data_IF_380132712955
#
_entry.id   IF_380132712955
#
_cell.length_a   1.000
_cell.length_b   1.000
_cell.length_c   1.000
_cell.angle_alpha   90.00
_cell.angle_beta   90.00
_cell.angle_gamma   90.00
#
_symmetry.space_group_name_H-M   'P 1'
#
loop_
_entity.id
_entity.type
_entity.pdbx_description
1 polymer ?
#
# COMPACT_ATOMS: atom_id res chain seq x y z
N UNK A 1 -35.07 -60.03 -27.10
CA UNK A 1 -36.47 -59.73 -27.13
C UNK A 1 -37.06 -58.57 -25.70
N UNK A 2 -36.68 -57.39 -26.11
CA UNK A 2 -37.33 -56.21 -25.05
C UNK A 2 -37.73 -56.16 -23.12
N UNK A 3 -37.54 -55.07 -23.01
CA UNK A 3 -36.88 -54.03 -23.04
C UNK A 3 -36.37 -53.54 -21.43
N UNK A 4 -35.36 -52.73 -21.51
CA UNK A 4 -35.26 -51.16 -21.37
C UNK A 4 -35.96 -50.48 -19.93
N UNK A 5 -35.90 -49.12 -18.71
CA UNK A 5 -35.72 -48.68 -18.27
C UNK A 5 -36.51 -49.12 -16.98
N UNK A 6 -34.90 -48.63 -15.96
CA UNK A 6 -35.15 -48.06 -14.62
C UNK A 6 -33.47 -47.07 -14.87
N UNK A 7 -33.44 -46.20 -15.54
CA UNK A 7 -31.88 -45.60 -15.24
C UNK A 7 -31.98 -44.25 -14.36
N UNK A 8 -31.36 -44.11 -13.64
CA UNK A 8 -30.91 -43.19 -12.85
C UNK A 8 -31.69 -43.12 -11.21
N UNK A 9 -30.99 -43.97 -10.64
CA UNK A 9 -30.49 -43.80 -8.89
C UNK A 9 -29.09 -43.27 -8.39
N UNK A 10 -27.90 -42.84 -9.58
CA UNK A 10 -27.08 -42.68 -9.29
C UNK A 10 -26.91 -41.13 -9.48
N UNK A 11 -27.58 -40.60 -8.94
CA UNK A 11 -27.53 -39.00 -8.64
C UNK A 11 -26.12 -39.55 -7.34
N UNK A 12 -24.88 -38.87 -7.97
CA UNK A 12 -23.62 -39.20 -6.98
C UNK A 12 -24.31 -38.04 -6.07
N UNK A 13 -23.80 -38.53 -4.72
CA UNK A 13 -23.87 -37.73 -3.71
C UNK A 13 -22.45 -36.49 -3.96
N UNK A 14 -22.52 -34.76 -4.61
CA UNK A 14 -21.83 -34.28 -5.21
C UNK A 14 -21.69 -34.09 -3.31
N UNK A 15 -20.54 -34.53 -3.21
CA UNK A 15 -20.32 -34.30 -2.00
C UNK A 15 -20.09 -32.68 -1.62
N UNK A 16 -21.03 -32.48 -0.55
CA UNK A 16 -21.24 -30.98 -0.07
C UNK A 16 -19.50 -30.87 0.27
N UNK A 17 -19.12 -29.72 -0.45
CA UNK A 17 -18.09 -29.07 0.07
C UNK A 17 -18.46 -28.62 1.54
N UNK A 18 -18.03 -29.13 2.84
CA UNK A 18 -18.22 -28.91 3.91
C UNK A 18 -17.47 -28.13 4.71
N UNK A 19 -17.57 -26.26 4.12
CA UNK A 19 -16.39 -25.44 4.39
C UNK A 19 -16.82 -25.28 5.74
N UNK A 20 -15.36 -26.19 6.26
CA UNK A 20 -15.04 -26.04 7.86
C UNK A 20 -14.92 -24.84 8.43
N UNK A 21 -14.73 -24.46 9.53
CA UNK A 21 -14.01 -23.42 10.08
C UNK A 21 -12.80 -22.43 9.61
N UNK A 22 -12.01 -23.61 9.66
CA UNK A 22 -10.48 -23.39 8.96
C UNK A 22 -10.25 -22.76 7.56
N UNK A 23 -11.74 -22.77 6.40
CA UNK A 23 -11.87 -21.67 5.46
C UNK A 23 -12.16 -20.34 5.93
N UNK A 24 -12.93 -19.85 6.70
CA UNK A 24 -13.06 -18.89 6.87
C UNK A 24 -12.06 -18.47 7.74
N UNK A 25 -11.20 -19.12 8.61
CA UNK A 25 -9.75 -18.87 9.41
C UNK A 25 -9.05 -18.01 8.65
N UNK A 26 -8.56 -19.16 7.81
CA UNK A 26 -7.98 -19.31 6.25
C UNK A 26 -7.99 -17.57 5.55
N UNK A 27 -9.10 -17.27 5.09
CA UNK A 27 -9.53 -15.82 4.61
C UNK A 27 -9.26 -14.59 5.16
N UNK A 28 -9.17 -14.88 6.92
CA UNK A 28 -9.06 -13.71 7.84
C UNK A 28 -8.06 -13.06 7.52
N UNK A 29 -6.97 -14.11 7.41
CA UNK A 29 -5.14 -13.28 6.87
C UNK A 29 -4.83 -12.73 5.77
N UNK A 30 -6.05 -11.99 4.49
CA UNK A 30 -5.53 -12.01 3.44
C UNK A 30 -5.08 -10.61 3.75
N UNK A 31 -4.19 -10.12 3.00
CA UNK A 31 -3.38 -8.89 3.15
C UNK A 31 -3.89 -8.07 2.18
N UNK A 32 -5.01 -8.22 1.70
CA UNK A 32 -5.44 -7.39 0.67
C UNK A 32 -6.22 -5.54 1.08
N UNK A 33 -6.04 -5.76 2.68
CA UNK A 33 -6.80 -4.61 2.99
C UNK A 33 -5.77 -3.78 3.16
N UNK A 34 -4.41 -4.74 3.82
CA UNK A 34 -3.23 -3.83 4.32
C UNK A 34 -2.31 -3.22 2.70
N UNK A 35 -2.47 -4.26 1.82
CA UNK A 35 -1.98 -3.24 0.50
C UNK A 35 -3.00 -2.36 -0.06
N UNK A 36 -4.14 -2.22 0.27
CA UNK A 36 -4.62 -0.96 -0.12
C UNK A 36 -4.48 -0.05 0.34
N UNK A 37 -4.93 -0.01 2.27
CA UNK A 37 -4.32 1.15 2.81
C UNK A 37 -2.74 1.45 2.70
N UNK A 38 -1.49 0.78 1.76
CA UNK A 38 -0.73 1.16 1.38
C UNK A 38 -0.77 1.65 0.24
N UNK A 39 -1.69 2.03 -0.44
CA UNK A 39 -1.77 1.86 -1.82
C UNK A 39 -2.73 3.87 -1.93
N UNK A 40 -3.33 3.92 -1.30
CA UNK A 40 -4.47 4.89 -0.83
C UNK A 40 -4.56 5.80 0.30
N UNK A 41 -3.97 5.24 1.59
CA UNK A 41 -3.69 5.47 2.93
C UNK A 41 -4.96 6.26 3.32
N UNK A 42 -5.92 6.10 2.41
CA UNK A 42 -7.79 6.41 3.01
C UNK A 42 -8.03 5.72 2.83
N UNK A 43 -9.69 5.86 3.84
CA UNK A 43 -11.15 4.85 3.35
C UNK A 43 -12.53 5.20 2.43
N UNK A 44 -12.41 5.14 1.71
CA UNK A 44 -13.71 5.88 1.15
C UNK A 44 -14.96 5.10 1.85
N UNK A 45 -16.05 6.19 2.08
CA UNK A 45 -17.07 5.97 2.98
C UNK A 45 -18.07 4.44 2.41
N UNK A 46 -17.83 4.13 1.16
CA UNK A 46 -18.36 2.81 0.43
C UNK A 46 -17.86 1.78 0.71
N UNK A 47 -16.52 1.86 1.86
CA UNK A 47 -15.87 0.71 1.91
C UNK A 47 -15.84 0.25 3.31
N UNK A 48 -17.18 0.89 3.84
CA UNK A 48 -17.78 0.42 4.93
C UNK A 48 -19.41 -1.21 4.29
N UNK A 49 -19.55 -1.22 2.96
CA UNK A 49 -20.31 -2.31 2.47
C UNK A 49 -19.46 -3.57 1.79
N UNK A 50 -18.02 -3.36 1.68
CA UNK A 50 -17.02 -4.39 1.56
C UNK A 50 -16.86 -4.92 2.50
N UNK A 51 -17.68 -5.87 2.60
CA UNK A 51 -17.31 -7.17 3.22
C UNK A 51 -16.07 -7.84 3.27
N UNK A 52 -14.85 -7.27 3.78
CA UNK A 52 -13.41 -7.99 3.03
C UNK A 52 -12.84 -8.48 4.46
N UNK A 53 -12.34 -10.07 4.60
CA UNK A 53 -11.76 -10.35 5.38
C UNK A 53 -10.03 -9.76 5.79
N UNK A 54 -9.41 -9.74 6.54
CA UNK A 54 -8.22 -9.27 6.79
C UNK A 54 -8.02 -7.74 7.62
N UNK A 55 -9.62 -7.29 7.75
CA UNK A 55 -9.61 -5.72 7.89
C UNK A 55 -8.65 -5.43 9.70
N UNK A 56 -8.25 -6.26 9.79
CA UNK A 56 -7.85 -6.25 11.55
C UNK A 56 -5.80 -6.29 10.97
N UNK A 57 -5.80 -6.42 9.66
CA UNK A 57 -3.99 -6.59 9.14
C UNK A 57 -4.07 -5.12 8.52
N UNK A 58 -4.54 -4.31 8.27
CA UNK A 58 -4.77 -2.99 8.30
C UNK A 58 -3.24 -2.27 8.75
N UNK A 59 -2.83 -3.10 10.18
CA UNK A 59 -2.11 -2.26 11.45
C UNK A 59 -0.63 -3.88 10.47
N UNK A 60 -0.23 -3.96 10.00
CA UNK A 60 0.45 -4.99 9.07
C UNK A 60 1.03 -4.49 8.25
N UNK A 61 0.21 -2.93 7.63
CA UNK A 61 0.38 -2.44 6.35
C UNK A 61 2.21 -2.06 6.03
N UNK A 62 2.91 -1.87 7.11
CA UNK A 62 4.14 -1.51 7.34
C UNK A 62 5.28 -2.58 7.31
N UNK A 63 4.51 -4.00 7.17
CA UNK A 63 5.62 -5.16 7.06
C UNK A 63 5.22 -5.64 5.20
N UNK A 64 4.74 -4.70 4.73
CA UNK A 64 4.40 -4.90 3.74
C UNK A 64 5.89 -4.96 2.55
N UNK A 65 6.77 -4.34 2.94
CA UNK A 65 8.00 -3.93 2.26
C UNK A 65 9.05 -5.33 2.67
N UNK A 66 8.83 -6.22 3.38
CA UNK A 66 9.44 -7.62 4.06
C UNK A 66 10.58 -7.48 4.55
N UNK A 67 10.85 -5.64 5.41
CA UNK A 67 12.28 -5.43 5.33
C UNK A 67 12.95 -4.99 4.83
N UNK A 68 12.73 -4.99 3.73
CA UNK A 68 13.97 -4.21 2.90
C UNK A 68 13.94 -2.89 3.01
N UNK A 69 15.16 -2.25 2.95
CA UNK A 69 15.68 -0.86 2.90
C UNK A 69 16.82 -0.55 2.11
N UNK A 70 16.01 0.15 0.35
CA UNK A 70 16.52 0.21 -0.42
C UNK A 70 17.29 1.42 -0.42
N UNK A 71 18.70 1.02 -1.40
CA UNK A 71 19.47 2.53 -1.20
C UNK A 71 19.39 3.10 -2.47
N UNK A 72 19.36 4.41 -2.35
CA UNK A 72 19.06 5.92 -3.26
C UNK A 72 19.94 6.63 -3.13
N UNK A 73 20.50 6.99 -4.47
CA UNK A 73 20.74 8.04 -5.14
C UNK A 73 20.56 8.61 -5.67
N UNK A 74 20.50 10.29 -5.06
CA UNK A 74 20.43 11.91 -5.59
C UNK A 74 21.25 12.00 -7.06
N UNK A 75 20.92 11.97 -8.27
CA UNK A 75 21.54 12.06 -9.16
C UNK A 75 21.82 13.99 -9.25
N UNK A 76 21.32 14.31 -9.00
CA UNK A 76 21.46 15.89 -8.94
C UNK A 76 22.37 16.15 -7.88
N UNK A 77 22.39 15.71 -6.51
CA UNK A 77 23.37 16.40 -5.44
C UNK A 77 24.05 15.32 -5.51
N UNK A 78 24.10 14.21 -5.53
CA UNK A 78 24.98 12.85 -5.41
C UNK A 78 25.03 12.29 -3.93
N UNK A 79 24.04 12.51 -3.29
CA UNK A 79 23.93 12.21 -2.04
C UNK A 79 23.03 10.75 -1.75
N UNK A 80 23.79 9.82 -0.94
CA UNK A 80 23.34 8.68 -0.57
C UNK A 80 22.60 8.19 0.32
N UNK A 81 21.23 7.72 0.03
CA UNK A 81 20.56 7.29 1.84
C UNK A 81 19.58 6.03 1.46
N UNK A 82 19.20 5.61 2.37
CA UNK A 82 17.91 4.92 2.40
C UNK A 82 16.46 5.07 2.70
N UNK A 83 15.72 4.36 1.86
CA UNK A 83 14.11 5.04 2.37
C UNK A 83 13.46 4.34 3.21
N UNK A 84 13.23 5.05 4.36
CA UNK A 84 13.12 4.49 5.53
C UNK A 84 11.18 4.05 5.50
N UNK A 85 11.15 5.25 4.35
CA UNK A 85 9.22 4.56 4.61
C UNK A 85 8.89 3.13 4.07
N UNK A 86 8.43 2.49 4.59
CA UNK A 86 7.99 0.89 4.42
C UNK A 86 6.75 1.03 3.18
N UNK A 87 5.70 2.28 3.11
CA UNK A 87 5.05 2.15 2.37
C UNK A 87 5.58 2.28 0.67
N UNK A 88 6.33 3.28 0.88
CA UNK A 88 6.91 3.93 -0.34
C UNK A 88 7.34 2.59 -1.19
N UNK A 89 8.62 1.79 -0.05
CA UNK A 89 9.52 0.56 -0.35
C UNK A 89 8.39 -0.35 -1.05
N UNK A 90 7.23 -0.82 -0.34
CA UNK A 90 6.08 -2.02 -0.94
C UNK A 90 5.67 -1.79 -2.48
N UNK A 91 5.49 0.00 -2.28
CA UNK A 91 4.96 0.23 -4.00
C UNK A 91 5.91 0.18 -4.98
N UNK A 92 7.20 0.45 -4.39
CA UNK A 92 8.26 0.58 -5.29
C UNK A 92 8.84 -1.04 -5.59
N UNK A 93 8.69 -1.92 -4.69
CA UNK A 93 8.87 -3.42 -4.83
C UNK A 93 7.70 -3.66 -5.89
N UNK A 94 6.68 -3.14 -6.06
CA UNK A 94 5.45 -3.80 -6.53
C UNK A 94 5.26 -3.10 -8.13
N UNK A 95 6.09 -2.08 -8.29
CA UNK A 95 5.91 -1.24 -9.72
C UNK A 95 7.35 -1.80 -10.35
N UNK A 96 8.94 -2.33 -9.80
CA UNK A 96 9.21 -2.79 -10.08
C UNK A 96 10.04 -3.81 -10.78
N UNK A 97 10.49 -3.98 -12.30
CA UNK A 97 10.35 -4.81 -12.78
C UNK A 97 11.89 -5.23 -13.10
N UNK A 98 12.36 -6.66 -13.14
CA UNK A 98 13.64 -6.86 -13.05
C UNK A 98 14.63 -6.55 -14.34
N UNK A 99 15.49 -5.81 -14.41
CA UNK A 99 16.77 -5.10 -15.56
C UNK A 99 15.65 -4.34 -16.18
N UNK A 100 15.03 -3.06 -15.84
CA UNK A 100 14.21 -2.50 -16.65
C UNK A 100 14.41 -0.88 -15.29
N UNK A 101 14.41 -0.16 -16.40
CA UNK A 101 14.26 1.21 -15.23
C UNK A 101 12.94 2.05 -15.59
N UNK A 102 12.20 1.85 -14.21
CA UNK A 102 10.91 2.44 -13.91
C UNK A 102 11.36 3.67 -13.68
N UNK A 103 10.10 4.74 -14.62
CA UNK A 103 10.09 6.11 -13.93
C UNK A 103 8.86 6.51 -13.49
N UNK A 104 9.30 6.97 -12.14
CA UNK A 104 7.92 7.44 -10.92
C UNK A 104 8.27 8.98 -10.84
N UNK A 105 6.96 9.71 -11.35
CA UNK A 105 6.52 10.90 -11.26
C UNK A 105 5.93 11.26 -9.39
N UNK A 106 6.50 11.78 -8.49
CA UNK A 106 5.82 12.42 -7.29
C UNK A 106 5.39 13.57 -7.58
N UNK A 107 4.32 13.88 -6.97
CA UNK A 107 3.36 15.20 -7.48
C UNK A 107 2.61 15.10 -6.15
N UNK A 108 2.48 16.46 -5.45
CA UNK A 108 1.13 17.12 -4.28
C UNK A 108 0.15 17.58 -5.06
N UNK A 109 -0.85 16.74 -4.12
CA UNK A 109 -1.85 17.60 -4.60
C UNK A 109 -2.46 19.14 -3.72
N UNK A 110 -2.68 19.89 -4.20
CA UNK A 110 -2.59 21.48 -4.08
C UNK A 110 -3.36 21.43 -3.39
N UNK A 111 -3.18 22.40 -1.99
CA UNK A 111 -3.70 22.38 -0.96
C UNK A 111 -4.77 23.29 -0.55
N UNK A 112 -5.48 23.50 -2.05
CA UNK A 112 -6.75 23.77 -1.92
C UNK A 112 -8.31 23.36 -1.37
N UNK A 113 -7.71 22.07 -1.62
CA UNK A 113 -8.86 21.22 -1.21
C UNK A 113 -8.76 20.90 0.10
N UNK A 114 -7.77 21.22 1.07
CA UNK A 114 -8.01 21.14 2.58
C UNK A 114 -8.67 22.35 3.45
N UNK A 115 -8.38 23.32 2.96
CA UNK A 115 -9.03 24.76 3.39
C UNK A 115 -10.41 24.41 2.75
N UNK A 116 -10.78 23.92 1.65
CA UNK A 116 -12.04 23.68 1.54
C UNK A 116 -12.85 22.51 2.56
N UNK A 117 -12.24 21.68 2.86
CA UNK A 117 -12.94 20.89 3.78
C UNK A 117 -12.80 20.77 5.01
N UNK A 118 -11.67 21.79 5.61
CA UNK A 118 -11.81 22.91 7.38
C UNK A 118 -13.10 23.88 6.94
N UNK A 119 -13.44 24.41 6.41
CA UNK A 119 -14.34 25.20 6.00
C UNK A 119 -15.90 24.46 6.13
N UNK A 120 -15.96 23.31 5.19
CA UNK A 120 -17.13 22.45 5.66
C UNK A 120 -16.86 21.58 6.73
N UNK A 121 -16.26 21.13 7.59
CA UNK A 121 -16.13 20.90 8.77
C UNK A 121 -16.65 22.10 10.15
N UNK A 122 -15.84 23.20 9.73
CA UNK A 122 -16.18 24.06 10.61
C UNK A 122 -17.69 24.48 10.62
N UNK A 123 -18.55 24.12 9.51
CA UNK A 123 -19.73 24.24 9.28
C UNK A 123 -20.66 23.55 9.92
N UNK A 124 -20.19 22.11 10.08
CA UNK A 124 -20.89 21.26 10.04
C UNK A 124 -20.67 21.08 11.96
N UNK A 125 -19.87 21.70 12.39
CA UNK A 125 -19.47 22.06 14.05
C UNK A 125 -20.87 22.75 14.25
N UNK A 126 -21.60 23.96 13.14
CA UNK A 126 -22.24 24.76 14.20
C UNK A 126 -23.87 24.33 14.18
N UNK A 127 -24.23 22.91 13.38
CA UNK A 127 -24.98 22.38 13.02
C UNK A 127 -26.20 21.30 13.13
N UNK A 128 -24.76 20.15 14.73
CA UNK A 128 -25.79 19.18 14.62
C UNK A 128 -26.08 19.06 16.09
N UNK A 129 -26.85 18.70 17.34
CA UNK A 129 -27.09 18.15 18.17
C UNK A 129 -26.49 16.79 18.58
N UNK A 130 -25.26 16.51 18.83
CA UNK A 130 -24.81 15.05 19.22
C UNK A 130 -23.96 15.24 20.46
N UNK A 131 -24.23 14.18 21.11
CA UNK A 131 -23.59 13.97 22.27
C UNK A 131 -21.92 14.25 22.52
N UNK A 132 -21.72 15.22 23.80
CA UNK A 132 -20.78 15.66 24.04
C UNK A 132 -19.04 14.55 23.69
N UNK A 133 -19.64 13.39 23.95
CA UNK A 133 -18.47 12.18 24.14
C UNK A 133 -18.42 11.85 22.78
N UNK A 134 -18.90 11.67 21.87
CA UNK A 134 -18.98 11.53 20.30
C UNK A 134 -18.09 12.69 19.66
N UNK A 135 -18.29 13.63 19.59
CA UNK A 135 -17.89 15.20 19.29
C UNK A 135 -16.43 14.79 20.24
N UNK A 136 -16.25 15.00 21.30
CA UNK A 136 -14.75 14.78 22.08
C UNK A 136 -13.72 13.68 21.22
N UNK A 137 -14.85 12.27 20.84
CA UNK A 137 -13.70 11.63 20.65
C UNK A 137 -13.69 11.69 18.61
N UNK A 138 -14.50 12.47 18.07
CA UNK A 138 -14.04 12.94 16.41
C UNK A 138 -13.16 14.09 16.96
N UNK A 139 -12.76 14.95 17.50
CA UNK A 139 -11.94 16.29 17.23
C UNK A 139 -10.94 15.45 18.00
N UNK A 140 -10.90 14.62 19.02
CA UNK A 140 -9.31 13.77 19.50
C UNK A 140 -8.67 13.01 18.31
N UNK A 141 -9.17 12.27 17.83
CA UNK A 141 -8.94 11.50 16.59
C UNK A 141 -8.46 12.74 15.23
N UNK A 142 -9.64 13.53 15.23
CA UNK A 142 -8.74 14.54 13.84
C UNK A 142 -7.50 14.92 14.69
N UNK A 143 -8.05 15.74 15.41
CA UNK A 143 -6.34 16.56 16.36
C UNK A 143 -5.19 15.70 16.29
N UNK A 144 -5.02 14.25 16.36
CA UNK A 144 -4.08 13.36 16.41
C UNK A 144 -3.83 12.74 15.20
N UNK A 145 -4.57 12.96 13.93
CA UNK A 145 -3.80 13.09 12.44
C UNK A 145 -3.16 14.15 12.47
N UNK A 146 -3.71 15.15 12.81
CA UNK A 146 -3.19 16.53 11.98
C UNK A 146 -1.93 16.79 12.18
N UNK A 147 -1.56 16.27 13.89
CA UNK A 147 -0.11 16.36 14.39
C UNK A 147 0.80 15.54 13.67
N UNK A 148 0.62 14.67 12.40
CA UNK A 148 1.93 14.15 12.05
C UNK A 148 2.41 14.72 10.73
N UNK A 149 2.68 16.37 10.83
CA UNK A 149 3.21 16.56 9.61
C UNK A 149 4.52 16.80 9.94
N UNK A 150 4.97 16.90 8.36
CA UNK A 150 6.60 17.10 8.00
C UNK A 150 7.90 16.95 9.13
N UNK A 151 8.82 15.97 9.01
CA UNK A 151 9.44 16.13 9.98
C UNK A 151 11.25 16.53 9.43
N UNK A 152 11.29 17.25 7.80
CA UNK A 152 12.73 17.80 7.46
C UNK A 152 12.48 19.04 7.29
N UNK A 153 13.87 19.56 6.90
CA UNK A 153 14.43 20.87 6.73
C UNK A 153 13.73 21.16 4.88
N UNK A 154 12.85 22.41 5.17
CA UNK A 154 12.35 23.00 4.19
C UNK A 154 13.17 22.90 2.49
N UNK A 155 13.43 22.36 1.57
CA UNK A 155 14.37 22.79 0.28
C UNK A 155 13.34 23.10 -0.92
N UNK A 156 12.88 24.38 -0.83
CA UNK A 156 11.71 25.18 -1.79
C UNK A 156 12.04 25.07 -3.20
N UNK A 157 11.36 24.63 -4.33
CA UNK A 157 11.32 24.76 -5.39
C UNK A 157 12.68 24.29 -6.16
N UNK A 158 13.06 23.24 -5.49
CA UNK A 158 14.16 22.50 -5.76
C UNK A 158 14.20 21.05 -6.93
N UNK A 159 14.04 20.46 -7.96
CA UNK A 159 13.63 19.11 -8.43
C UNK A 159 15.01 18.39 -8.56
N UNK A 160 14.20 17.73 -7.71
CA UNK A 160 14.93 16.06 -7.46
C UNK A 160 14.71 14.99 -7.92
N UNK A 161 15.70 14.62 -8.70
CA UNK A 161 16.17 13.07 -9.18
C UNK A 161 16.85 11.93 -8.59
N UNK A 162 16.38 10.92 -8.34
CA UNK A 162 16.40 10.09 -7.74
C UNK A 162 16.52 8.68 -8.36
N UNK A 163 17.98 8.00 -7.96
CA UNK A 163 17.69 6.28 -8.50
C UNK A 163 17.81 5.52 -7.33
N UNK A 164 16.44 4.37 -7.06
CA UNK A 164 16.34 3.86 -6.18
C UNK A 164 17.02 2.53 -6.67
N UNK A 165 17.41 1.89 -6.03
CA UNK A 165 18.32 0.56 -6.33
C UNK A 165 17.22 -0.60 -5.24
N UNK A 166 16.87 -1.45 -5.52
CA UNK A 166 15.95 -2.31 -4.82
C UNK A 166 16.26 -3.84 -5.51
N UNK A 167 15.79 -4.53 -4.54
CA UNK A 167 16.48 -6.65 -4.70
C UNK A 167 15.82 -7.00 -6.16
N UNK A 168 16.67 -7.84 -6.48
CA UNK A 168 16.42 -8.52 -7.87
C UNK A 168 16.30 -7.50 -9.00
N UNK A 169 17.61 -6.84 -9.21
CA UNK A 169 18.19 -5.95 -10.06
C UNK A 169 16.79 -5.29 -10.13
N UNK A 170 16.42 -4.58 -9.90
CA UNK A 170 14.72 -3.67 -10.12
C UNK A 170 15.42 -2.26 -10.03
N UNK A 171 15.13 -1.62 -10.58
CA UNK A 171 15.80 -0.15 -10.83
C UNK A 171 15.09 0.91 -11.03
N UNK A 172 14.55 2.01 -10.19
CA UNK A 172 13.34 3.08 -10.41
C UNK A 172 14.14 4.37 -10.05
N UNK A 173 13.69 5.50 -11.48
CA UNK A 173 13.77 6.77 -11.02
C UNK A 173 13.05 7.26 -10.60
N UNK A 174 13.09 7.74 -9.46
CA UNK A 174 12.07 8.61 -8.99
C UNK A 174 11.98 10.36 -9.00
N UNK A 175 11.47 11.21 -9.64
CA UNK A 175 11.55 12.64 -9.70
C UNK A 175 10.19 13.58 -9.19
N UNK A 176 10.49 14.92 -8.89
CA UNK A 176 9.51 15.24 -8.21
C UNK A 176 10.22 16.12 -7.41
N UNK A 177 9.53 17.38 -6.88
CA UNK A 177 10.31 18.51 -5.59
C UNK A 177 11.08 17.53 -4.51
N UNK A 178 12.16 18.01 -3.96
CA UNK A 178 12.84 17.93 -3.19
C UNK A 178 12.10 17.41 -2.05
N UNK A 179 11.29 18.31 -1.47
CA UNK A 179 10.25 18.59 -0.71
C UNK A 179 9.34 17.60 -0.86
N UNK A 180 8.77 17.05 -1.71
CA UNK A 180 7.80 15.98 -2.13
C UNK A 180 8.21 14.53 -2.07
N UNK A 181 10.00 14.44 -2.47
CA UNK A 181 10.12 13.44 -2.51
C UNK A 181 10.87 12.96 -1.18
N UNK A 182 11.21 13.76 0.04
CA UNK A 182 11.77 13.49 1.28
C UNK A 182 10.05 12.97 1.65
N UNK A 183 9.49 13.59 1.86
CA UNK A 183 8.01 13.31 2.37
C UNK A 183 7.87 11.94 2.27
N UNK A 184 7.82 12.02 0.63
CA UNK A 184 7.31 9.74 0.61
C UNK A 184 8.61 9.07 0.88
N UNK A 185 10.04 9.62 0.93
CA UNK A 185 11.15 8.63 1.38
C UNK A 185 11.45 8.93 2.61
N UNK A 186 11.14 9.46 3.34
CA UNK A 186 12.12 9.63 5.10
C UNK A 186 10.27 9.95 5.80
N UNK A 187 10.93 9.43 6.69
CA UNK A 187 10.05 8.86 8.17
C UNK A 187 8.97 8.03 7.93
N UNK A 188 8.75 7.17 9.25
CA UNK A 188 7.39 5.98 9.01
C UNK A 188 6.34 6.50 8.59
N UNK A 189 5.54 5.53 7.86
CA UNK A 189 4.52 5.98 7.00
C UNK A 189 3.18 5.30 7.86
N UNK A 190 3.20 4.66 8.99
CA UNK A 190 2.73 4.50 10.11
C UNK A 190 3.05 4.68 11.15
N UNK A 191 2.45 5.30 11.94
CA UNK A 191 3.32 5.57 13.84
C UNK A 191 3.25 3.92 14.12
N UNK A 192 4.35 3.86 14.99
CA UNK A 192 4.18 2.18 15.96
C UNK A 192 3.46 2.28 17.05
N UNK A 193 2.57 1.21 17.09
CA UNK A 193 1.86 1.39 17.78
C UNK A 193 2.48 1.46 19.38
N UNK A 194 1.90 1.91 20.20
CA UNK A 194 2.05 1.99 21.59
C UNK A 194 1.67 0.78 22.16
N UNK A 195 2.01 0.41 23.25
CA UNK A 195 1.60 -1.09 24.06
C UNK A 195 0.45 -1.20 24.42
N UNK A 196 -0.45 -0.26 24.71
CA UNK A 196 -1.87 -0.09 25.00
C UNK A 196 -2.77 -0.54 23.93
N UNK A 197 -2.53 0.37 22.43
CA UNK A 197 -3.06 0.26 21.64
C UNK A 197 -2.45 -1.31 20.64
N UNK A 198 -1.25 -1.63 20.68
CA UNK A 198 -1.14 -2.83 20.63
C UNK A 198 -1.62 -4.07 21.24
N UNK A 199 -2.03 -4.22 22.63
CA UNK A 199 -3.07 -5.16 23.05
C UNK A 199 -4.49 -4.69 22.42
N UNK A 200 -5.07 -3.65 22.70
CA UNK A 200 -6.41 -3.59 21.51
C UNK A 200 -6.46 -4.02 20.35
N UNK A 201 -5.51 -3.86 19.68
CA UNK A 201 -5.38 -4.26 18.24
C UNK A 201 -5.22 -5.51 18.26
N UNK A 202 -4.27 -6.50 19.20
CA UNK A 202 -4.51 -8.20 19.67
C UNK A 202 -5.75 -8.30 19.89
N UNK A 203 -6.69 -7.98 21.32
CA UNK A 203 -8.01 -8.16 21.31
C UNK A 203 -8.62 -8.30 20.70
N UNK A 204 -8.78 -7.45 19.50
CA UNK A 204 -10.04 -7.16 18.15
C UNK A 204 -9.30 -8.06 17.21
N UNK A 205 -7.59 -8.45 16.77
CA UNK A 205 -8.17 -9.70 16.51
C UNK A 205 -8.39 -11.28 16.72
N UNK A 206 -8.55 -11.35 17.83
CA UNK A 206 -8.90 -12.64 18.62
C UNK A 206 -10.40 -12.69 18.57
N UNK A 207 -11.12 -11.31 18.78
CA UNK A 207 -12.65 -11.45 18.26
C UNK A 207 -12.91 -11.35 16.76
N UNK A 208 -11.93 -11.18 16.05
CA UNK A 208 -12.27 -11.20 14.63
C UNK A 208 -12.01 -12.64 13.89
N UNK A 209 -11.50 -13.82 14.51
CA UNK A 209 -11.18 -15.09 14.67
C UNK A 209 -12.40 -15.65 15.26
N UNK A 210 -12.93 -15.43 16.65
CA UNK A 210 -13.35 -15.76 17.77
C UNK A 210 -14.88 -15.81 16.61
N UNK A 211 -15.14 -14.92 15.69
CA UNK A 211 -16.63 -14.55 14.94
C UNK A 211 -16.40 -15.29 13.78
N UNK A 212 -14.81 -15.66 13.19
CA UNK A 212 -14.93 -16.54 12.17
C UNK A 212 -15.11 -18.37 12.76
N UNK A 213 -15.06 -18.46 13.93
CA UNK A 213 -15.55 -19.76 14.55
C UNK A 213 -16.78 -19.98 15.04
N UNK A 214 -17.43 -19.35 15.57
CA UNK A 214 -19.29 -18.32 15.56
C UNK A 214 -19.82 -18.71 14.47
N UNK A 215 -19.23 -18.39 13.31
CA UNK A 215 -19.55 -18.69 12.01
C UNK A 215 -19.83 -19.30 11.13
N UNK A 216 -19.01 -20.57 12.07
CA UNK A 216 -19.52 -21.90 11.95
C UNK A 216 -20.50 -22.79 12.18
N UNK A 217 -20.88 -22.15 13.07
CA UNK A 217 -22.37 -22.48 13.95
C UNK A 217 -23.46 -22.04 12.41
N UNK A 218 -23.42 -21.67 11.46
CA UNK A 218 -24.31 -20.63 10.66
C UNK A 218 -25.03 -22.05 9.94
N UNK A 219 -26.15 -21.46 9.37
CA UNK A 219 -26.46 -22.60 8.40
C UNK A 219 -25.38 -23.12 7.41
N UNK A 220 -25.46 -24.04 6.69
CA UNK A 220 -24.43 -24.40 5.47
C UNK A 220 -24.83 -23.30 3.83
N UNK A 221 -26.42 -23.02 4.28
CA UNK A 221 -26.69 -22.30 3.17
C UNK A 221 -26.13 -20.81 3.26
N UNK A 222 -26.27 -20.19 4.81
CA UNK A 222 -25.45 -18.94 5.45
C UNK A 222 -24.16 -19.57 4.77
N UNK A 223 -23.49 -19.93 5.35
CA UNK A 223 -21.93 -20.10 5.03
C UNK A 223 -21.49 -20.20 3.93
N UNK A 224 -22.39 -20.57 3.13
CA UNK A 224 -21.69 -20.72 1.41
C UNK A 224 -21.93 -19.36 0.98
N UNK A 225 -22.94 -18.78 1.16
CA UNK A 225 -23.60 -17.33 0.85
C UNK A 225 -22.56 -16.21 1.55
N UNK A 226 -21.80 -16.47 2.72
CA UNK A 226 -21.05 -15.40 3.45
C UNK A 226 -19.63 -15.82 2.64
N UNK A 227 -19.21 -16.99 2.25
CA UNK A 227 -18.23 -17.08 1.53
C UNK A 227 -18.35 -16.95 0.16
N UNK A 228 -19.17 -16.78 -0.73
CA UNK A 228 -19.13 -16.39 -1.97
C UNK A 228 -19.09 -14.49 -1.99
N UNK A 229 -20.20 -14.27 -0.99
CA UNK A 229 -19.79 -12.39 -0.67
C UNK A 229 -18.31 -12.41 -0.30
N UNK A 230 -17.31 -12.65 0.64
CA UNK A 230 -16.33 -12.75 1.21
C UNK A 230 -15.37 -12.79 0.18
N UNK A 231 -15.41 -13.63 -0.75
CA UNK A 231 -14.74 -14.42 -2.00
C UNK A 231 -14.69 -13.27 -3.43
N UNK A 232 -16.10 -12.92 -3.60
CA UNK A 232 -16.28 -11.67 -4.27
C UNK A 232 -15.96 -10.57 -3.93
N UNK A 233 -16.24 -10.19 -2.91
CA UNK A 233 -15.72 -8.78 -2.03
C UNK A 233 -13.63 -8.76 -2.41
N UNK A 234 -13.72 -9.93 -1.79
CA UNK A 234 -11.87 -10.12 -1.71
C UNK A 234 -11.57 -9.74 -3.24
N UNK A 235 -12.05 -10.63 -3.98
CA UNK A 235 -11.59 -10.41 -5.53
C UNK A 235 -11.21 -9.53 -6.11
N UNK A 236 -12.75 -8.72 -6.21
CA UNK A 236 -13.02 -7.39 -6.68
C UNK A 236 -11.97 -6.33 -6.07
N UNK A 237 -11.69 -6.45 -4.52
CA UNK A 237 -10.71 -5.25 -3.79
C UNK A 237 -9.64 -5.29 -4.16
N UNK A 238 -9.55 -6.91 -4.71
CA UNK A 238 -7.52 -7.27 -5.43
C UNK A 238 -7.66 -6.69 -6.34
N UNK A 239 -8.65 -7.00 -7.97
CA UNK A 239 -8.59 -6.38 -8.93
C UNK A 239 -8.83 -4.91 -9.05
N UNK A 240 -9.43 -4.07 -7.65
CA UNK A 240 -9.58 -2.73 -7.73
C UNK A 240 -7.94 -2.19 -7.28
N UNK A 241 -7.29 -3.04 -6.56
CA UNK A 241 -6.24 -2.46 -5.90
C UNK A 241 -4.85 -3.06 -6.96
N UNK A 242 -5.11 -3.64 -8.02
CA UNK A 242 -4.56 -3.81 -9.01
C UNK A 242 -4.59 -2.91 -10.39
N UNK A 243 -5.60 -2.24 -10.68
CA UNK A 243 -6.32 -1.20 -11.06
C UNK A 243 -5.35 0.06 -10.85
N UNK A 244 -5.08 -0.24 -9.03
CA UNK A 244 -4.79 1.31 -8.89
C UNK A 244 -3.07 1.20 -9.41
N UNK A 245 -2.49 2.19 -10.33
CA UNK A 245 -1.04 2.47 -10.65
C UNK A 245 -0.70 3.52 -9.90
N UNK A 246 -0.96 3.85 -8.99
CA UNK A 246 -0.84 5.23 -7.98
C UNK A 246 -1.06 5.25 -6.53
N UNK A 247 0.43 5.43 -5.86
CA UNK A 247 0.09 5.50 -4.51
C UNK A 247 -0.01 6.90 -4.08
N UNK A 248 -0.99 6.99 -2.90
CA UNK A 248 -1.16 8.25 -2.28
C UNK A 248 -0.81 8.15 -0.72
N UNK A 249 -0.01 9.33 -0.62
CA UNK A 249 1.16 8.86 0.70
C UNK A 249 0.96 10.75 1.20
N UNK A 250 0.66 10.74 2.50
CA UNK A 250 0.82 12.08 2.99
C UNK A 250 0.43 13.31 2.06
N UNK A 251 -0.66 13.32 1.25
CA UNK A 251 -0.82 14.34 0.11
C UNK A 251 -0.13 14.17 -1.02
N UNK A 252 0.79 13.60 -1.01
CA UNK A 252 1.43 13.76 -2.17
C UNK A 252 1.26 12.02 -3.08
N UNK A 253 1.70 12.11 -4.48
CA UNK A 253 0.82 11.15 -5.10
C UNK A 253 2.11 10.76 -6.16
N UNK A 254 2.20 9.04 -6.03
CA UNK A 254 3.76 8.57 -7.09
C UNK A 254 2.70 8.15 -7.63
N UNK A 255 3.40 8.09 -9.51
CA UNK A 255 2.73 7.44 -10.30
C UNK A 255 3.81 6.98 -11.38
N UNK A 256 3.52 6.11 -11.92
CA UNK A 256 4.30 5.28 -13.32
C UNK A 256 4.20 6.26 -14.12
N UNK A 257 4.72 6.87 -14.58
CA UNK A 257 5.24 7.77 -15.96
C UNK A 257 5.40 6.38 -17.00
N UNK A 258 6.29 6.04 -16.52
CA UNK A 258 6.79 4.60 -17.96
C UNK A 258 7.98 3.99 -17.49
N UNK A 259 8.74 3.71 -18.90
CA UNK A 259 10.09 2.84 -18.86
C UNK A 259 11.09 4.02 -20.02
N UNK A 260 12.19 4.12 -19.81
CA UNK A 260 13.10 4.92 -20.00
C UNK A 260 13.82 3.92 -21.63
N UNK A 261 13.69 2.45 -21.11
CA UNK A 261 13.83 1.86 -22.58
C UNK A 261 13.10 0.57 -22.37
N UNK A 262 12.19 0.42 -23.21
CA UNK A 262 11.34 -0.66 -23.19
C UNK A 262 11.89 -2.10 -23.11
N UNK A 263 12.81 -2.50 -24.24
CA UNK A 263 13.79 -3.64 -23.56
C UNK A 263 14.48 -4.02 -22.89
N UNK A 264 15.18 -2.96 -21.65
CA UNK A 264 15.60 -3.00 -20.13
C UNK A 264 17.03 -3.23 -20.54
N UNK A 265 17.93 -3.23 -19.57
CA UNK A 265 18.82 -3.18 -19.68
C UNK A 265 19.88 -5.03 -19.22
N UNK A 266 20.61 -5.19 -19.75
CA UNK A 266 21.46 -6.72 -19.95
C UNK A 266 21.79 -6.97 -18.36
N UNK A 267 22.90 -4.98 -18.24
CA UNK A 267 23.71 -5.43 -17.31
C UNK A 267 23.59 -4.20 -16.42
N UNK A 268 23.41 -4.01 -15.05
CA UNK A 268 23.64 -2.98 -14.08
C UNK A 268 24.16 -1.62 -14.54
N UNK A 269 25.67 -2.20 -15.15
CA UNK A 269 25.95 -1.31 -15.46
C UNK A 269 26.04 -0.51 -16.83
N UNK A 270 25.29 -0.83 -17.88
CA UNK A 270 24.70 -0.32 -18.92
C UNK A 270 23.55 0.62 -18.44
N UNK A 271 22.81 0.23 -17.44
CA UNK A 271 22.22 1.18 -17.14
C UNK A 271 22.34 2.49 -16.11
N UNK A 272 23.94 2.28 -15.93
CA UNK A 272 24.51 3.63 -15.12
C UNK A 272 24.74 4.52 -15.83
N UNK A 273 25.77 3.83 -17.00
CA UNK A 273 26.37 4.56 -17.94
C UNK A 273 25.20 5.37 -19.21
N UNK A 274 24.09 4.82 -19.43
CA UNK A 274 23.08 5.65 -19.62
C UNK A 274 22.05 6.31 -18.98
N UNK A 275 22.70 6.45 -17.13
CA UNK A 275 21.59 7.53 -16.67
C UNK A 275 23.07 8.66 -16.39
N UNK A 276 24.02 7.92 -16.37
CA UNK A 276 25.28 9.62 -16.53
C UNK A 276 25.45 10.25 -17.89
N UNK A 277 25.33 9.73 -18.71
CA UNK A 277 25.28 10.42 -20.15
C UNK A 277 24.27 11.06 -19.88
N UNK A 278 23.26 10.86 -19.48
CA UNK A 278 21.48 11.90 -19.49
C UNK A 278 21.73 13.03 -18.55
N UNK A 279 22.10 12.83 -17.31
CA UNK A 279 22.95 13.85 -16.19
C UNK A 279 24.13 14.21 -16.33
N UNK A 280 24.64 13.83 -17.56
CA UNK A 280 26.09 14.17 -17.50
C UNK A 280 26.74 14.83 -15.88
N UNK A 281 26.53 14.10 -15.21
CA UNK A 281 26.79 14.07 -13.51
C UNK A 281 27.36 12.36 -13.31
N UNK A 282 28.59 11.98 -12.88
CA UNK A 282 28.83 10.47 -12.67
C UNK A 282 29.50 10.12 -10.80
N UNK A 283 29.34 11.84 -10.38
CA UNK A 283 29.90 11.43 -8.74
C UNK A 283 28.73 11.24 -7.78
N UNK A 284 27.14 10.50 -8.18
CA UNK A 284 26.23 9.44 -7.44
C UNK A 284 26.24 8.86 -8.20
N UNK A 285 26.69 8.02 -8.94
CA UNK A 285 26.82 6.91 -9.45
C UNK A 285 28.36 6.11 -8.50
N UNK A 286 29.53 6.54 -8.24
CA UNK A 286 30.49 6.68 -7.59
C UNK A 286 30.33 6.39 -5.96
N UNK A 287 29.41 7.24 -5.42
CA UNK A 287 29.12 7.67 -4.17
C UNK A 287 27.91 6.40 -3.57
N UNK A 288 27.38 5.82 -4.72
CA UNK A 288 26.04 4.74 -4.50
C UNK A 288 27.13 3.80 -5.06
N UNK A 289 28.62 3.17 -4.97
CA UNK A 289 29.46 2.32 -5.34
C UNK A 289 28.70 1.45 -6.66
N UNK A 290 27.92 2.05 -7.80
CA UNK A 290 27.80 1.47 -8.77
C UNK A 290 28.80 1.91 -9.96
N UNK A 291 29.80 2.51 -9.74
CA UNK A 291 31.01 2.86 -10.56
C UNK A 291 32.38 2.93 -9.93
N UNK A 292 33.32 1.98 -10.44
CA UNK A 292 34.86 2.49 -9.47
C UNK A 292 34.81 4.15 -9.73
N UNK A 293 35.86 4.59 -8.96
CA UNK A 293 36.54 6.19 -9.06
C UNK A 293 37.75 5.82 -10.09
N UNK A 294 37.63 6.23 -11.05
CA UNK A 294 39.23 6.23 -11.61
C UNK A 294 40.19 6.22 -11.16
N UNK A 295 41.11 5.47 -10.90
CA UNK A 295 42.65 6.24 -10.26
C UNK A 295 43.36 6.68 -11.10
N UNK A 296 43.60 8.03 -10.90
CA UNK A 296 44.44 8.80 -11.22
C UNK A 296 46.32 7.95 -11.29
#
# INVERSE_FOLDING_TARGET
MSSTVLWIKDFRVFSTPYLDAAGLVALADLKTIAIRTALTGTSTYLDMFVICPGIHLQQNAPELNGGELPQVASMGSGFVFRIENPGTVAYLQRVGRTGHLINVQVSVRGDEEAESMWRWIWSAWWTSTSSFVSSACYLTAILLTIFTGWKGYKEPGVQGDMLVLLSQDRWIRMKGLNDDLKLVTSGQWLRDMVFWEQSIASASTLLVYLDAALASNATQLGKTVLLCLLFASVGLLAVSNECLMAMEMFGATLKVVGEDKPDGFERRMEMVEYLVDKTKKHEWAIRAGLMHAKSD
#
